data_IF_421189144341
#
_entry.id   IF_421189144341
#
_cell.length_a   1.000
_cell.length_b   1.000
_cell.length_c   1.000
_cell.angle_alpha   90.00
_cell.angle_beta   90.00
_cell.angle_gamma   90.00
#
_symmetry.space_group_name_H-M   'P 1'
#
loop_
_entity.id
_entity.type
_entity.pdbx_description
1 polymer ?
#
# COMPACT_ATOMS: atom_id res chain seq x y z
N UNK A 1 33.71 28.02 10.08
CA UNK A 1 33.22 28.83 8.56
C UNK A 1 32.12 28.15 7.97
N UNK A 2 30.97 28.87 7.23
CA UNK A 2 30.38 28.46 6.86
C UNK A 2 30.42 27.25 5.73
N UNK A 3 29.97 26.46 5.10
CA UNK A 3 30.08 25.36 3.93
C UNK A 3 31.64 24.67 4.63
N UNK A 4 32.37 24.75 5.43
CA UNK A 4 33.51 24.03 5.72
C UNK A 4 33.04 22.41 5.97
N UNK A 5 32.05 22.33 7.38
CA UNK A 5 31.78 20.92 7.88
C UNK A 5 30.74 20.58 6.62
N UNK A 6 29.83 20.93 6.45
CA UNK A 6 28.33 20.68 5.95
C UNK A 6 28.08 21.77 4.73
N UNK A 7 28.51 21.40 3.86
CA UNK A 7 27.80 22.11 2.24
C UNK A 7 26.86 21.91 1.54
N UNK A 8 25.76 22.66 0.83
CA UNK A 8 24.55 21.94 -0.25
C UNK A 8 24.93 21.03 -0.13
N UNK A 9 26.02 20.37 -1.14
CA UNK A 9 25.99 19.14 -1.60
C UNK A 9 26.13 17.71 -0.89
N UNK A 10 26.89 18.54 0.08
CA UNK A 10 26.79 17.00 1.33
C UNK A 10 25.89 16.78 2.16
N UNK A 11 25.12 18.15 2.30
CA UNK A 11 23.95 18.04 3.38
C UNK A 11 22.74 17.12 1.64
N UNK A 12 22.56 17.43 0.67
CA UNK A 12 21.91 16.85 -0.32
C UNK A 12 22.02 15.30 -0.36
N UNK A 13 23.31 15.17 -0.10
CA UNK A 13 23.68 12.98 -0.25
C UNK A 13 23.74 12.62 0.88
N UNK A 14 23.33 13.10 2.28
CA UNK A 14 23.21 12.86 3.44
C UNK A 14 21.33 12.77 3.16
N UNK A 15 20.74 13.34 2.90
CA UNK A 15 19.11 13.51 3.05
C UNK A 15 19.31 12.34 1.96
N UNK A 16 19.61 12.34 0.58
CA UNK A 16 19.15 11.29 -0.57
C UNK A 16 19.22 9.91 0.04
N UNK A 17 20.86 10.04 0.95
CA UNK A 17 20.73 8.74 1.78
C UNK A 17 19.69 8.24 2.65
N UNK A 18 19.16 9.04 3.16
CA UNK A 18 18.27 8.82 4.61
C UNK A 18 17.01 8.79 3.64
N UNK A 19 16.51 9.27 2.62
CA UNK A 19 15.71 9.79 1.43
C UNK A 19 15.07 7.96 1.12
N UNK A 20 16.43 7.08 0.92
CA UNK A 20 16.63 6.40 0.12
C UNK A 20 15.96 4.77 1.40
N UNK A 21 16.98 5.13 2.30
CA UNK A 21 15.86 4.36 3.68
C UNK A 21 14.69 4.52 3.80
N UNK A 22 14.54 5.73 3.41
CA UNK A 22 13.20 5.71 4.09
C UNK A 22 11.67 5.66 3.01
N UNK A 23 12.30 5.14 1.89
CA UNK A 23 11.63 4.73 0.31
C UNK A 23 10.95 3.01 0.79
N UNK A 24 12.48 2.27 1.49
CA UNK A 24 12.44 1.34 1.73
C UNK A 24 11.47 0.74 2.74
N UNK A 25 11.51 1.73 3.95
CA UNK A 25 10.36 1.61 4.81
C UNK A 25 9.26 1.81 4.67
N UNK A 26 8.70 2.68 3.56
CA UNK A 26 7.72 3.13 2.73
C UNK A 26 7.16 1.77 2.21
N UNK A 27 8.06 1.10 1.45
CA UNK A 27 7.88 0.51 0.12
C UNK A 27 7.37 -0.70 1.32
N UNK A 28 7.92 -1.34 2.44
CA UNK A 28 7.98 -2.35 2.94
C UNK A 28 6.73 -2.27 3.96
N UNK A 29 5.96 -1.19 4.72
CA UNK A 29 4.70 -0.93 4.66
C UNK A 29 3.95 -1.34 3.88
N UNK A 30 3.89 -0.77 2.64
CA UNK A 30 2.94 -1.16 1.15
C UNK A 30 2.81 -2.47 1.47
N UNK A 31 3.89 -3.28 1.41
CA UNK A 31 4.27 -4.59 1.15
C UNK A 31 3.06 -5.39 2.68
N UNK A 32 3.45 -5.03 3.19
CA UNK A 32 2.89 -5.45 4.68
C UNK A 32 1.21 -5.11 4.45
N UNK A 33 0.71 -4.11 4.02
CA UNK A 33 -0.75 -3.81 3.81
C UNK A 33 -1.22 -4.73 2.66
N UNK A 34 -0.48 -4.52 1.31
CA UNK A 34 -0.62 -5.73 0.28
C UNK A 34 -1.23 -6.96 1.05
N UNK A 35 0.07 -7.84 1.76
CA UNK A 35 -0.27 -9.03 2.31
C UNK A 35 -1.66 -9.14 3.33
N UNK A 36 -1.65 -8.55 4.42
CA UNK A 36 -2.51 -8.47 5.18
C UNK A 36 -4.24 -8.56 4.13
N UNK A 37 -4.16 -7.59 3.68
CA UNK A 37 -5.06 -7.42 2.55
C UNK A 37 -5.68 -8.94 1.78
N UNK A 38 -4.62 -9.39 1.48
CA UNK A 38 -4.87 -10.54 0.22
C UNK A 38 -5.06 -11.12 1.39
N UNK A 39 -4.50 -11.55 2.80
CA UNK A 39 -5.01 -12.34 3.77
C UNK A 39 -6.50 -12.87 4.40
N UNK A 40 -6.79 -11.11 4.65
CA UNK A 40 -8.37 -10.55 5.14
C UNK A 40 -9.32 -11.48 3.93
N UNK A 41 -8.95 -11.26 2.34
CA UNK A 41 -9.75 -11.31 1.84
C UNK A 41 -9.84 -12.92 1.27
N UNK A 42 -8.85 -13.24 1.81
CA UNK A 42 -9.09 -14.98 1.63
C UNK A 42 -9.48 -15.83 2.52
N UNK A 43 -9.57 -15.35 3.77
CA UNK A 43 -10.37 -15.51 4.73
C UNK A 43 -12.07 -15.40 4.99
N UNK A 44 -12.14 -14.13 4.30
CA UNK A 44 -13.12 -13.62 3.83
C UNK A 44 -14.17 -14.18 2.83
N UNK A 45 -13.24 -15.04 2.00
CA UNK A 45 -14.05 -15.92 0.82
C UNK A 45 -14.04 -17.29 1.74
N UNK A 46 -12.94 -17.68 2.36
CA UNK A 46 -13.41 -19.21 3.14
C UNK A 46 -14.60 -18.93 4.17
N UNK A 47 -14.92 -18.00 5.04
CA UNK A 47 -15.98 -17.43 6.06
C UNK A 47 -17.19 -17.66 4.64
N UNK A 48 -17.37 -16.97 3.84
CA UNK A 48 -18.38 -16.64 3.45
C UNK A 48 -18.66 -18.08 2.44
N UNK A 49 -18.12 -18.98 1.87
CA UNK A 49 -18.05 -20.38 1.62
C UNK A 49 -18.98 -21.35 2.62
N UNK A 50 -18.26 -21.36 4.00
CA UNK A 50 -19.03 -22.21 4.66
C UNK A 50 -20.27 -21.28 5.22
N UNK A 51 -20.44 -20.57 5.52
CA UNK A 51 -21.82 -19.70 5.72
C UNK A 51 -22.56 -20.05 4.43
N UNK A 52 -22.90 -19.97 3.30
CA UNK A 52 -23.49 -20.32 2.34
C UNK A 52 -23.60 -22.08 2.70
N UNK A 53 -22.73 -22.92 2.33
CA UNK A 53 -23.06 -24.31 3.06
C UNK A 53 -23.74 -24.34 4.41
N UNK A 54 -23.62 -23.60 5.78
CA UNK A 54 -24.66 -23.64 6.44
C UNK A 54 -26.16 -23.14 6.24
N UNK A 55 -26.22 -22.25 5.65
CA UNK A 55 -27.44 -21.73 4.92
C UNK A 55 -28.25 -22.87 4.02
N UNK A 56 -27.40 -23.30 3.58
CA UNK A 56 -27.92 -24.42 2.68
C UNK A 56 -28.72 -25.60 3.75
N UNK A 57 -27.65 -25.82 4.69
CA UNK A 57 -28.45 -27.54 5.66
C UNK A 57 -29.36 -26.46 6.50
N UNK A 58 -29.73 -25.33 6.76
CA UNK A 58 -30.54 -24.46 7.14
C UNK A 58 -31.85 -24.94 6.83
N UNK A 59 -32.12 -24.80 5.37
CA UNK A 59 -33.00 -25.47 3.93
C UNK A 59 -33.25 -26.17 4.42
N UNK A 60 -32.72 -27.65 4.62
CA UNK A 60 -32.82 -28.99 4.60
C UNK A 60 -33.38 -29.34 5.98
N UNK A 61 -32.71 -28.40 6.49
CA UNK A 61 -33.73 -28.38 8.34
C UNK A 61 -34.90 -27.93 8.51
N UNK A 62 -35.05 -27.18 7.63
CA UNK A 62 -36.23 -26.39 7.72
C UNK A 62 -37.43 -27.02 7.02
N UNK A 63 -37.22 -27.70 5.64
CA UNK A 63 -37.67 -28.58 4.82
C UNK A 63 -38.23 -30.11 5.95
N UNK A 64 -37.27 -30.56 6.50
CA UNK A 64 -37.89 -31.77 7.81
C UNK A 64 -38.65 -31.46 8.32
N UNK A 65 -38.70 -30.07 9.18
CA UNK A 65 -39.49 -29.36 10.20
C UNK A 65 -40.99 -29.48 9.07
N UNK A 66 -40.88 -29.10 8.05
CA UNK A 66 -42.39 -28.46 7.46
C UNK A 66 -42.83 -30.15 7.10
N UNK A 67 -42.35 -31.33 6.54
CA UNK A 67 -42.89 -32.41 6.39
C UNK A 67 -43.25 -33.38 7.86
N UNK A 68 -42.35 -33.09 8.60
CA UNK A 68 -42.95 -33.41 10.04
C UNK A 68 -44.18 -32.55 10.72
N UNK A 69 -44.76 -31.61 10.19
CA UNK A 69 -45.70 -30.41 10.62
C UNK A 69 -46.78 -30.88 10.07
N UNK A 70 -46.82 -31.46 8.42
CA UNK A 70 -48.07 -31.98 7.51
C UNK A 70 -47.97 -33.33 8.45
N UNK A 71 -47.72 -33.93 8.38
CA UNK A 71 -47.53 -35.45 9.04
C UNK A 71 -48.34 -35.49 10.32
N UNK A 72 -48.31 -34.23 11.24
CA UNK A 72 -48.92 -34.01 12.55
C UNK A 72 -50.42 -33.33 12.48
N UNK A 73 -50.50 -32.60 11.05
CA UNK A 73 -51.81 -32.10 10.57
C UNK A 73 -52.75 -33.35 10.54
N UNK A 74 -51.94 -34.06 9.60
CA UNK A 74 -52.97 -34.91 9.20
C UNK A 74 -53.11 -35.76 9.79
N UNK A 75 -52.38 -36.34 11.30
CA UNK A 75 -53.19 -36.96 12.42
C UNK A 75 -53.60 -36.38 13.43
N UNK A 76 -53.40 -34.76 13.30
CA UNK A 76 -55.24 -33.86 14.33
C UNK A 76 -54.19 -33.18 15.21
N UNK A 77 -52.83 -33.55 15.39
CA UNK A 77 -51.56 -33.34 16.39
C UNK A 77 -51.31 -31.59 16.45
N UNK A 78 -51.34 -30.78 15.20
CA UNK A 78 -50.84 -29.82 15.01
C UNK A 78 -51.50 -28.44 14.20
N UNK A 79 -52.06 -27.31 14.29
CA UNK A 79 -52.90 -26.94 13.48
C UNK A 79 -52.23 -26.08 11.90
N UNK A 80 -53.09 -26.49 11.07
CA UNK A 80 -53.02 -26.32 9.73
C UNK A 80 -52.44 -25.13 9.30
N UNK A 81 -52.58 -23.85 10.26
CA UNK A 81 -51.84 -22.61 9.98
C UNK A 81 -50.34 -22.72 10.44
N UNK A 82 -50.02 -24.02 10.85
CA UNK A 82 -48.20 -24.02 11.50
C UNK A 82 -47.51 -24.86 10.48
N UNK A 83 -48.08 -25.28 9.65
CA UNK A 83 -47.55 -26.02 8.12
C UNK A 83 -47.44 -24.75 7.13
N UNK A 84 -48.33 -23.57 6.93
CA UNK A 84 -48.56 -22.43 6.16
C UNK A 84 -47.29 -21.54 6.85
N UNK A 85 -47.09 -21.56 7.88
CA UNK A 85 -46.06 -20.71 8.90
C UNK A 85 -44.51 -21.14 8.67
N UNK A 86 -44.64 -22.69 8.62
CA UNK A 86 -42.91 -23.24 8.48
C UNK A 86 -43.14 -23.47 6.66
N UNK A 87 -43.66 -23.20 5.86
CA UNK A 87 -43.42 -23.27 4.56
C UNK A 87 -42.84 -22.00 4.12
N UNK A 88 -43.31 -20.74 4.72
CA UNK A 88 -42.78 -19.60 4.44
C UNK A 88 -41.48 -19.14 5.06
N UNK A 89 -41.20 -20.34 6.51
CA UNK A 89 -39.80 -20.35 6.73
C UNK A 89 -38.93 -21.19 5.60
N UNK A 90 -39.33 -22.01 5.03
CA UNK A 90 -38.55 -22.65 4.12
C UNK A 90 -38.05 -21.81 3.20
N UNK A 91 -39.47 -21.09 2.44
CA UNK A 91 -39.10 -20.20 1.13
C UNK A 91 -38.06 -18.97 1.66
N UNK A 92 -37.89 -18.52 3.31
CA UNK A 92 -37.24 -17.29 4.00
C UNK A 92 -35.48 -17.94 4.11
N UNK A 93 -35.16 -18.46 4.38
CA UNK A 93 -34.18 -19.99 4.16
C UNK A 93 -33.55 -19.99 2.88
N UNK A 94 -34.39 -20.38 1.56
CA UNK A 94 -33.94 -20.24 0.08
C UNK A 94 -33.81 -19.14 -0.21
N UNK A 95 -34.28 -18.06 0.14
CA UNK A 95 -33.91 -16.68 0.18
C UNK A 95 -32.50 -16.37 0.79
N UNK A 96 -32.28 -16.56 1.71
CA UNK A 96 -31.08 -16.55 2.47
C UNK A 96 -30.12 -17.43 1.74
N UNK A 97 -29.96 -18.65 1.26
CA UNK A 97 -29.05 -18.95 0.24
C UNK A 97 -28.75 -18.19 -0.91
N UNK A 98 -29.23 -17.51 -1.91
CA UNK A 98 -29.03 -16.65 -2.85
C UNK A 98 -28.24 -15.59 -2.28
N UNK A 99 -28.79 -15.20 -1.29
CA UNK A 99 -28.17 -14.07 -0.62
C UNK A 99 -26.47 -14.35 0.20
N UNK A 100 -26.22 -15.57 0.71
CA UNK A 100 -25.20 -15.99 0.88
C UNK A 100 -24.20 -16.63 -0.53
N UNK A 101 -25.08 -16.29 -1.51
CA UNK A 101 -24.29 -17.05 -2.82
C UNK A 101 -23.91 -16.23 -3.42
N UNK A 102 -24.38 -14.84 -3.35
CA UNK A 102 -24.28 -13.56 -4.00
C UNK A 102 -23.21 -13.10 -3.33
N UNK A 103 -23.12 -13.29 -1.95
CA UNK A 103 -21.77 -12.82 -0.98
C UNK A 103 -20.65 -13.51 -0.76
N UNK A 104 -20.69 -15.07 -1.45
CA UNK A 104 -19.58 -15.74 -2.27
C UNK A 104 -18.92 -15.22 -3.58
N UNK A 105 -19.69 -14.92 -4.10
CA UNK A 105 -19.30 -14.41 -5.82
C UNK A 105 -18.19 -13.16 -5.04
N UNK A 106 -19.16 -11.81 -4.64
CA UNK A 106 -18.32 -11.01 -4.48
C UNK A 106 -16.76 -11.16 -3.28
N UNK A 107 -16.97 -12.26 -2.39
CA UNK A 107 -16.11 -12.46 -1.73
C UNK A 107 -14.81 -13.04 -2.52
N UNK A 108 -14.84 -13.96 -3.49
CA UNK A 108 -14.02 -14.32 -4.56
C UNK A 108 -13.81 -13.14 -5.47
N UNK A 109 -14.46 -12.23 -5.92
CA UNK A 109 -13.92 -11.64 -6.87
C UNK A 109 -12.80 -10.13 -6.14
N UNK A 110 -13.48 -10.22 -4.90
CA UNK A 110 -12.54 -9.01 -4.04
C UNK A 110 -11.10 -9.50 -3.90
N UNK A 111 -10.72 -11.24 -4.11
CA UNK A 111 -9.96 -11.64 -3.82
C UNK A 111 -9.02 -11.95 -4.87
N UNK A 112 -9.78 -11.87 -6.10
CA UNK A 112 -9.26 -11.81 -7.21
C UNK A 112 -8.84 -10.77 -7.79
N UNK A 113 -9.33 -9.37 -7.34
CA UNK A 113 -9.08 -8.42 -7.66
C UNK A 113 -7.50 -7.37 -7.60
N UNK A 114 -6.98 -8.56 -6.15
CA UNK A 114 -5.97 -8.79 -5.36
C UNK A 114 -4.91 -9.38 -5.82
N UNK A 115 -4.99 -10.42 -6.59
CA UNK A 115 -4.24 -11.23 -6.98
C UNK A 115 -3.96 -11.85 -8.41
N UNK A 116 -5.24 -11.09 -9.29
CA UNK A 116 -5.02 -11.09 -11.12
C UNK A 116 -4.83 -9.74 -11.44
N UNK A 117 -4.37 -10.07 -12.68
CA UNK A 117 -3.79 -8.92 -13.30
C UNK A 117 -5.75 -7.90 -13.84
N UNK A 118 -6.53 -9.01 -14.18
CA UNK A 118 -7.72 -8.22 -14.16
C UNK A 118 -8.60 -9.12 -15.69
N UNK A 119 -9.73 -9.19 -15.74
CA UNK A 119 -11.02 -9.92 -16.55
C UNK A 119 -10.10 -10.79 -18.12
N UNK A 120 -8.97 -10.05 -18.18
CA UNK A 120 -8.75 -11.30 -19.00
C UNK A 120 -7.44 -12.03 -19.27
N UNK A 121 -7.02 -12.41 -17.66
CA UNK A 121 -6.37 -13.32 -16.89
C UNK A 121 -7.41 -15.14 -16.77
N UNK A 122 -6.63 -16.07 -17.56
CA UNK A 122 -7.50 -17.28 -17.51
C UNK A 122 -7.68 -17.60 -15.70
N UNK A 123 -7.20 -16.70 -14.92
CA UNK A 123 -7.84 -17.04 -13.23
C UNK A 123 -8.70 -16.26 -13.21
N UNK A 124 -8.96 -15.40 -13.73
CA UNK A 124 -10.37 -14.67 -13.40
C UNK A 124 -11.57 -15.71 -13.73
N UNK A 125 -11.71 -16.39 -14.50
CA UNK A 125 -12.98 -17.68 -14.65
C UNK A 125 -12.20 -19.01 -14.05
N UNK A 126 -11.69 -18.60 -12.84
CA UNK A 126 -11.25 -20.16 -12.39
C UNK A 126 -12.07 -19.50 -11.02
N UNK A 127 -12.52 -20.96 -10.56
CA UNK A 127 -13.36 -20.78 -9.12
C UNK A 127 -11.98 -21.17 -7.65
N UNK A 128 -11.97 -20.02 -7.45
CA UNK A 128 -10.98 -20.35 -5.84
C UNK A 128 -11.43 -20.86 -4.68
N UNK A 129 -10.83 -22.37 -4.47
CA UNK A 129 -11.46 -23.26 -3.44
C UNK A 129 -10.20 -22.96 -1.98
N UNK A 130 -10.93 -22.22 -0.94
CA UNK A 130 -9.73 -22.18 0.10
C UNK A 130 -9.82 -23.75 0.79
N UNK A 131 -8.40 -24.08 1.13
CA UNK A 131 -8.28 -24.97 1.24
C UNK A 131 -7.44 -25.53 2.80
N UNK A 132 -7.04 -24.30 3.78
CA UNK A 132 -7.30 -24.38 4.90
C UNK A 132 -7.96 -24.85 5.89
N UNK A 133 -7.82 -25.30 6.93
CA UNK A 133 -9.12 -25.31 8.03
C UNK A 133 -8.62 -24.57 9.07
N UNK A 134 -9.24 -23.98 9.46
CA UNK A 134 -9.41 -23.21 10.49
C UNK A 134 -8.78 -23.45 11.93
N UNK A 135 -7.72 -23.00 12.38
CA UNK A 135 -7.00 -23.73 13.76
C UNK A 135 -6.74 -22.32 14.10
N UNK A 136 -7.26 -21.45 15.13
CA UNK A 136 -6.71 -20.25 15.85
C UNK A 136 -5.91 -20.88 16.86
N UNK A 137 -4.61 -21.08 17.02
CA UNK A 137 -4.45 -20.93 18.40
C UNK A 137 -3.58 -19.97 19.01
N UNK A 138 -4.17 -19.40 20.12
CA UNK A 138 -4.27 -17.88 20.25
C UNK A 138 -2.46 -17.87 20.46
N UNK A 139 -1.50 -17.11 20.37
CA UNK A 139 -0.35 -16.69 20.66
C UNK A 139 0.06 -15.94 21.67
N UNK A 140 0.56 -16.36 23.09
CA UNK A 140 0.68 -16.05 23.91
C UNK A 140 2.29 -15.28 24.07
N UNK A 141 2.46 -13.77 23.67
CA UNK A 141 3.41 -13.27 23.61
C UNK A 141 3.36 -12.46 25.03
N UNK A 142 4.75 -12.40 25.98
CA UNK A 142 4.43 -11.69 27.17
C UNK A 142 4.16 -10.14 26.54
N UNK A 143 3.86 -8.93 26.95
CA UNK A 143 3.59 -7.74 26.75
C UNK A 143 4.91 -7.09 26.60
N UNK A 144 5.84 -7.32 26.92
CA UNK A 144 7.29 -6.47 27.13
C UNK A 144 7.88 -7.18 25.77
N UNK A 145 7.59 -8.33 25.58
CA UNK A 145 8.06 -8.96 24.50
C UNK A 145 7.20 -8.18 22.56
N UNK A 146 6.65 -8.40 23.14
CA UNK A 146 5.83 -7.47 22.12
C UNK A 146 6.13 -6.73 21.68
N UNK A 147 5.83 -5.46 22.76
CA UNK A 147 6.37 -4.08 22.53
C UNK A 147 7.86 -4.02 22.23
N UNK A 148 8.74 -4.57 22.37
CA UNK A 148 10.20 -4.68 22.11
C UNK A 148 10.20 -4.70 20.53
N UNK A 149 9.52 -6.49 20.30
CA UNK A 149 9.03 -6.86 18.49
C UNK A 149 8.27 -5.39 17.82
N UNK A 150 7.12 -4.91 18.20
CA UNK A 150 6.57 -3.75 17.24
C UNK A 150 7.63 -2.45 17.47
N UNK A 151 8.20 -1.99 18.30
CA UNK A 151 9.41 -0.92 17.72
C UNK A 151 10.27 -1.65 16.74
N UNK A 152 10.89 -2.82 17.12
CA UNK A 152 12.21 -3.38 15.88
C UNK A 152 11.27 -3.27 14.37
N UNK A 153 10.12 -3.82 14.38
CA UNK A 153 9.74 -4.61 13.05
C UNK A 153 8.52 -3.65 12.17
N UNK A 154 7.97 -2.43 13.20
CA UNK A 154 7.00 -1.68 12.53
C UNK A 154 7.94 -0.23 11.44
N UNK A 155 6.91 -0.27 10.06
CA UNK A 155 7.90 0.23 9.17
C UNK A 155 7.57 1.99 9.83
N UNK A 156 6.17 2.34 10.32
CA UNK A 156 5.95 3.40 10.71
C UNK A 156 6.64 3.96 11.43
N UNK A 157 6.93 3.49 12.56
CA UNK A 157 8.32 3.85 13.79
C UNK A 157 9.61 4.11 12.96
N UNK A 158 10.23 3.33 11.69
CA UNK A 158 11.19 3.47 11.19
C UNK A 158 11.38 4.38 10.47
N UNK A 159 9.55 5.28 9.60
CA UNK A 159 9.91 6.17 9.10
C UNK A 159 10.02 7.29 9.90
N UNK A 160 9.13 7.55 10.88
CA UNK A 160 9.59 8.33 12.07
C UNK A 160 10.91 8.66 12.53
N UNK A 161 11.32 7.91 12.52
CA UNK A 161 13.29 7.89 13.41
C UNK A 161 14.06 8.76 11.95
N UNK A 162 14.01 8.02 10.59
CA UNK A 162 14.64 8.63 9.87
C UNK A 162 14.11 9.96 9.12
N UNK A 163 12.93 10.65 9.45
CA UNK A 163 11.76 11.54 8.99
C UNK A 163 13.19 12.73 10.22
N UNK A 164 12.85 12.30 11.41
CA UNK A 164 13.78 13.03 12.77
C UNK A 164 15.28 13.17 12.06
N UNK A 165 15.80 12.09 11.45
CA UNK A 165 17.64 12.13 11.00
C UNK A 165 17.59 13.40 9.93
N UNK A 166 16.56 13.28 8.90
CA UNK A 166 16.86 14.35 7.99
C UNK A 166 16.87 15.26 8.55
N UNK A 167 15.74 15.58 9.51
CA UNK A 167 15.43 17.20 10.21
C UNK A 167 16.76 17.56 10.87
N UNK A 168 17.64 16.09 11.42
CA UNK A 168 18.90 17.13 12.07
C UNK A 168 19.59 17.74 11.38
N UNK A 169 19.89 16.34 10.37
CA UNK A 169 20.93 16.96 9.02
C UNK A 169 20.39 18.17 8.85
N UNK A 170 19.02 19.01 8.78
CA UNK A 170 19.09 20.05 8.15
C UNK A 170 19.24 21.47 9.11
N UNK A 171 18.80 20.70 10.72
CA UNK A 171 19.50 21.64 12.15
C UNK A 171 20.97 21.64 11.58
N UNK A 172 21.67 20.89 11.90
CA UNK A 172 23.04 21.05 11.37
C UNK A 172 23.36 21.63 10.17
N UNK A 173 22.91 22.02 9.28
CA UNK A 173 23.10 22.53 8.17
C UNK A 173 23.20 24.24 8.09
N UNK A 174 21.97 24.51 8.92
CA UNK A 174 21.70 25.65 9.11
C UNK A 174 22.46 26.53 10.40
N UNK A 175 22.37 25.51 11.16
CA UNK A 175 23.25 26.08 12.90
C UNK A 175 24.93 26.41 11.79
N UNK A 176 24.97 25.66 10.44
CA UNK A 176 26.53 25.53 9.67
C UNK A 176 26.76 27.14 8.84
N UNK A 177 25.23 27.36 8.50
CA UNK A 177 25.23 28.61 7.61
C UNK A 177 24.87 29.82 8.28
N UNK A 178 24.91 29.99 9.78
CA UNK A 178 25.12 31.08 10.51
C UNK A 178 26.51 31.48 11.19
N UNK A 179 27.49 30.52 10.37
CA UNK A 179 28.89 31.29 10.22
C UNK A 179 29.27 31.91 9.91
N UNK A 180 30.28 32.84 9.55
CA UNK A 180 31.01 33.30 8.50
C UNK A 180 31.69 32.80 7.46
N UNK A 181 31.13 33.08 6.32
CA UNK A 181 31.84 32.76 4.74
C UNK A 181 33.03 33.41 4.26
N UNK A 182 34.30 32.68 3.70
CA UNK A 182 35.40 33.14 3.64
C UNK A 182 35.47 32.18 2.31
N UNK A 183 35.13 33.08 0.50
CA UNK A 183 35.40 32.47 -0.46
C UNK A 183 36.96 33.30 -1.20
N UNK A 184 36.91 32.11 -1.92
CA UNK A 184 38.71 32.58 -2.81
C UNK A 184 38.03 32.53 -4.22
N UNK A 185 38.18 33.41 -5.07
CA UNK A 185 38.28 33.58 -6.61
C UNK A 185 38.74 34.45 -7.03
N UNK A 186 39.83 33.12 -7.86
CA UNK A 186 41.03 33.80 -8.65
C UNK A 186 40.59 33.57 -10.35
N UNK A 187 40.91 34.44 -10.85
CA UNK A 187 40.10 35.11 -12.58
C UNK A 187 41.74 35.09 -13.20
N UNK A 188 41.74 34.41 -14.48
CA UNK A 188 43.22 34.77 -14.75
C UNK A 188 42.66 35.15 -16.52
N UNK A 189 42.16 36.04 -16.55
CA UNK A 189 42.28 36.91 -18.68
C UNK A 189 43.21 37.16 -18.99
N UNK A 190 43.09 36.84 -20.29
CA UNK A 190 43.72 37.55 -21.12
C UNK A 190 43.25 38.69 -21.99
N UNK A 191 42.65 39.80 -22.15
CA UNK A 191 42.39 40.69 -23.07
C UNK A 191 43.40 41.54 -23.96
N UNK A 192 43.35 41.45 -25.70
CA UNK A 192 43.76 42.66 -26.37
C UNK A 192 43.62 42.71 -27.44
N UNK A 193 43.47 43.80 -27.84
CA UNK A 193 42.81 44.39 -28.84
C UNK A 193 43.99 44.24 -30.36
N UNK A 194 44.33 43.69 -30.69
CA UNK A 194 45.34 43.28 -31.91
C UNK A 194 46.24 42.31 -31.73
N UNK A 195 46.24 41.49 -32.39
CA UNK A 195 46.84 40.12 -32.93
C UNK A 195 45.80 38.62 -32.83
N UNK A 196 46.47 37.57 -33.28
CA UNK A 196 45.50 36.53 -33.22
C UNK A 196 44.94 35.93 -31.96
N UNK A 197 43.96 35.92 -31.63
CA UNK A 197 43.48 35.18 -30.52
C UNK A 197 43.80 33.91 -29.90
N UNK A 198 44.26 34.12 -29.14
CA UNK A 198 44.64 32.87 -28.21
C UNK A 198 43.98 32.73 -26.86
N UNK A 199 42.77 32.37 -26.99
CA UNK A 199 41.82 32.14 -25.79
C UNK A 199 42.11 30.45 -25.20
N UNK A 200 42.91 31.14 -24.07
CA UNK A 200 43.10 30.18 -22.99
C UNK A 200 41.82 30.22 -21.56
N UNK A 201 40.91 29.90 -22.43
CA UNK A 201 39.84 30.36 -21.52
C UNK A 201 39.70 28.78 -20.66
N UNK A 202 40.02 28.74 -19.47
CA UNK A 202 40.52 27.55 -18.55
C UNK A 202 39.05 28.14 -17.28
N UNK A 203 38.07 28.61 -17.48
CA UNK A 203 36.91 28.56 -16.28
C UNK A 203 36.55 27.37 -16.01
N UNK A 204 37.18 27.03 -14.39
CA UNK A 204 36.69 26.41 -13.24
C UNK A 204 35.74 27.04 -12.75
N UNK A 205 34.26 26.70 -13.44
CA UNK A 205 33.03 27.45 -12.57
C UNK A 205 32.42 26.13 -13.22
N UNK A 206 31.21 25.51 -12.18
CA UNK A 206 30.68 24.50 -12.25
C UNK A 206 29.05 24.76 -12.36
N UNK A 207 28.69 25.67 -13.70
CA UNK A 207 27.18 25.87 -14.36
C UNK A 207 27.33 26.43 -15.34
N UNK A 208 26.48 25.32 -16.11
CA UNK A 208 26.56 25.58 -17.30
C UNK A 208 25.36 26.57 -18.12
N UNK A 209 25.77 27.18 -18.83
CA UNK A 209 25.11 28.38 -19.07
C UNK A 209 24.88 27.75 -20.89
N UNK A 210 23.64 27.54 -21.04
CA UNK A 210 23.10 27.61 -22.61
C UNK A 210 23.06 28.97 -23.02
N UNK A 211 23.60 29.09 -24.79
CA UNK A 211 23.59 30.25 -25.12
C UNK A 211 22.86 30.04 -26.30
N UNK A 212 21.38 30.59 -26.27
CA UNK A 212 20.82 30.76 -27.25
C UNK A 212 20.70 32.31 -27.97
N UNK A 213 21.05 32.52 -29.74
CA UNK A 213 21.49 33.44 -29.97
C UNK A 213 20.34 34.38 -30.55
N UNK A 214 20.06 35.55 -30.37
CA UNK A 214 19.73 36.38 -31.63
C UNK A 214 20.31 36.85 -31.95
N UNK A 215 20.39 36.91 -33.72
CA UNK A 215 21.78 37.68 -34.35
C UNK A 215 20.41 39.22 -34.65
N UNK A 216 21.25 39.99 -35.20
CA UNK A 216 20.58 41.44 -35.39
C UNK A 216 21.24 41.37 -36.79
N UNK A 217 21.35 41.79 -37.48
CA UNK A 217 21.36 42.14 -39.12
C UNK A 217 21.64 43.39 -39.22
N UNK A 218 23.17 44.47 -39.64
CA UNK A 218 22.90 45.85 -40.31
C UNK A 218 22.53 46.16 -41.50
N UNK A 219 21.57 46.98 -41.43
CA UNK A 219 21.11 48.13 -42.87
C UNK A 219 22.33 48.52 -43.23
N UNK A 220 21.89 48.11 -45.08
CA UNK A 220 22.69 48.74 -45.50
C UNK A 220 21.91 49.45 -46.84
N UNK A 221 22.62 50.50 -47.04
CA UNK A 221 21.71 51.90 -47.56
C UNK A 221 20.73 51.67 -48.68
#
# INVERSE_FOLDING_TARGET
>A
MRNYKVDTARRQIYINKKRLDLSDAVFRQRAIEIISRVQQAYWDLAFSIRDEEIQRDAVKLAETQLNNNKRQVEVGTLAPIDVVSAATQVETRRQQVFVSMNTVSQAENALKALCVDGPGDSLWNAQIVPVETFDVRPVVIPLEDAFRLARENRPEIKQLFLQKEINKIDIDFFRNQAKPQIDLVATYQTAGLGGSPRVAAWLLSGIPRRLRNFAEEPVKE
#
